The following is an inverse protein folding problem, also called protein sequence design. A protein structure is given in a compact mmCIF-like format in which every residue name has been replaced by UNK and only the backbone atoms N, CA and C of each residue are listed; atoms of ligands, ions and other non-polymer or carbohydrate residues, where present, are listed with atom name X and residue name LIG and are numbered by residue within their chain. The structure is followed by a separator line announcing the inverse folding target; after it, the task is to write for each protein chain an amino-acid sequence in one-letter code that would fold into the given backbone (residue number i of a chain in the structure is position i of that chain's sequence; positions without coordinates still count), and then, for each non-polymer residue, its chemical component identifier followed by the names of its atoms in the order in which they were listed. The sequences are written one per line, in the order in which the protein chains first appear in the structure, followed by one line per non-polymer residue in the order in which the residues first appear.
data_IF_191633474045
#
_entry.id   IF_191633474045
#
_cell.length_a   1.000
_cell.length_b   1.000
_cell.length_c   1.000
_cell.angle_alpha   90.00
_cell.angle_beta   90.00
_cell.angle_gamma   90.00
#
_symmetry.space_group_name_H-M   'P 1'
#
loop_
_entity.id
_entity.type
_entity.pdbx_description
1 polymer ?
#
# COMPACT_ATOMS: atom_id res chain seq x y z
N UNK A 1 -11.75 30.01 30.70
CA UNK A 1 -12.51 31.20 29.59
C UNK A 1 -12.02 29.94 28.50
N UNK A 2 -12.67 29.53 28.15
CA UNK A 2 -12.65 28.70 26.99
C UNK A 2 -11.90 28.49 25.91
N UNK A 3 -11.22 26.56 25.74
CA UNK A 3 -12.23 25.49 25.41
C UNK A 3 -13.22 25.73 24.45
N UNK A 4 -12.57 26.50 23.03
CA UNK A 4 -13.24 25.71 22.24
C UNK A 4 -13.05 26.54 21.12
N UNK A 5 -12.24 26.24 20.16
CA UNK A 5 -11.56 25.85 18.91
C UNK A 5 -10.90 25.80 17.78
N UNK A 6 -10.95 24.49 17.47
CA UNK A 6 -10.10 23.61 16.81
C UNK A 6 -11.11 22.80 16.23
N UNK A 7 -12.05 23.12 16.29
CA UNK A 7 -13.56 22.02 15.31
C UNK A 7 -14.10 22.97 14.51
N UNK A 8 -13.50 23.29 13.44
CA UNK A 8 -13.82 24.65 12.08
C UNK A 8 -12.83 24.40 11.61
N UNK A 9 -12.06 23.49 10.83
CA UNK A 9 -11.67 23.92 9.47
C UNK A 9 -12.50 23.97 8.19
N UNK A 10 -13.11 24.87 8.06
CA UNK A 10 -13.82 24.80 6.70
C UNK A 10 -13.71 23.71 5.61
N UNK A 11 -15.19 23.16 5.78
CA UNK A 11 -15.07 22.72 4.59
C UNK A 11 -16.02 23.49 3.35
N UNK A 12 -14.34 23.71 2.24
CA UNK A 12 -14.82 24.70 1.45
C UNK A 12 -14.27 24.11 0.25
N UNK A 13 -14.28 22.78 -0.27
CA UNK A 13 -13.63 21.92 -1.58
C UNK A 13 -15.34 21.57 -2.35
N UNK A 14 -15.59 22.33 -3.41
CA UNK A 14 -16.53 21.70 -4.29
C UNK A 14 -16.30 20.80 -4.17
N UNK A 15 -17.69 19.67 -4.21
CA UNK A 15 -17.61 18.54 -4.04
C UNK A 15 -17.64 18.01 -5.03
N UNK A 16 -15.98 17.81 -5.94
CA UNK A 16 -16.20 16.68 -7.28
C UNK A 16 -16.89 15.38 -7.19
N UNK A 17 -17.78 14.95 -7.66
CA UNK A 17 -18.52 14.00 -7.86
C UNK A 17 -17.98 12.69 -8.39
N UNK A 18 -16.44 12.67 -8.66
CA UNK A 18 -15.24 11.51 -9.14
C UNK A 18 -15.79 10.74 -8.07
N UNK A 19 -15.08 9.52 -8.26
CA UNK A 19 -15.44 7.94 -7.33
C UNK A 19 -16.79 7.95 -6.67
N UNK A 20 -17.34 8.53 -6.72
CA UNK A 20 -19.40 8.48 -6.00
C UNK A 20 -19.65 7.74 -6.71
N UNK A 21 -19.53 7.82 -7.95
CA UNK A 21 -20.55 5.93 -8.65
C UNK A 21 -19.74 4.92 -8.55
N UNK A 22 -18.36 4.92 -8.12
CA UNK A 22 -17.83 3.66 -8.34
C UNK A 22 -17.99 3.09 -6.85
N UNK A 23 -18.06 3.71 -6.05
CA UNK A 23 -18.80 3.39 -4.77
C UNK A 23 -20.04 2.93 -4.54
N UNK A 24 -20.94 3.82 -5.16
CA UNK A 24 -22.49 3.23 -5.35
C UNK A 24 -22.79 1.54 -6.43
N UNK A 25 -21.86 1.49 -7.23
CA UNK A 25 -21.77 0.80 -7.86
C UNK A 25 -21.65 -0.52 -7.27
N UNK A 26 -20.05 -0.67 -6.39
CA UNK A 26 -19.70 -1.39 -5.31
C UNK A 26 -21.05 -1.65 -4.48
N UNK A 27 -21.24 -1.15 -3.61
CA UNK A 27 -22.36 -1.26 -2.66
C UNK A 27 -24.15 -2.01 -2.92
N UNK A 28 -24.47 -1.47 -4.70
CA UNK A 28 -25.47 -1.84 -5.26
C UNK A 28 -25.13 -3.12 -5.45
N UNK A 29 -24.01 -3.66 -5.42
CA UNK A 29 -23.56 -5.42 -5.62
C UNK A 29 -23.31 -5.95 -4.77
N UNK A 30 -23.34 -5.28 -3.46
CA UNK A 30 -23.45 -6.36 -2.25
C UNK A 30 -21.73 -6.54 -2.17
N UNK A 31 -20.67 -5.55 -2.49
CA UNK A 31 -19.18 -5.94 -2.31
C UNK A 31 -18.28 -5.28 -1.65
N UNK A 32 -18.36 -6.20 -0.53
CA UNK A 32 -17.22 -5.45 0.36
C UNK A 32 -15.67 -5.10 0.08
N UNK A 33 -15.53 -3.59 0.20
CA UNK A 33 -14.31 -3.13 -0.26
C UNK A 33 -13.88 -2.46 0.99
N UNK A 34 -12.14 -1.82 0.88
CA UNK A 34 -11.57 -0.86 1.91
C UNK A 34 -11.12 0.63 0.85
N UNK A 35 -11.34 1.71 1.62
CA UNK A 35 -10.89 2.63 0.86
C UNK A 35 -9.44 2.77 1.52
N UNK A 36 -8.07 2.86 0.29
CA UNK A 36 -6.94 2.99 0.85
C UNK A 36 -6.28 3.88 -0.01
N UNK A 37 -4.97 3.62 -0.09
CA UNK A 37 -3.74 4.86 -0.73
C UNK A 37 -3.71 5.89 -0.34
N UNK A 38 -3.53 6.95 -1.35
CA UNK A 38 -3.59 8.10 -1.07
C UNK A 38 -4.51 8.92 0.02
N UNK A 39 -5.85 8.33 -0.51
CA UNK A 39 -7.01 8.92 0.85
C UNK A 39 -7.31 8.86 1.96
N UNK A 40 -6.66 7.54 2.53
CA UNK A 40 -6.41 7.44 3.65
C UNK A 40 -4.92 8.17 4.29
N UNK A 41 -3.73 8.22 3.84
CA UNK A 41 -2.79 8.93 4.00
C UNK A 41 -3.70 10.58 4.57
N UNK A 42 -4.48 11.17 3.43
CA UNK A 42 -4.56 12.44 3.73
C UNK A 42 -5.68 12.54 5.19
N UNK A 43 -6.49 11.34 5.13
CA UNK A 43 -7.58 11.38 6.15
C UNK A 43 -6.82 10.78 7.53
N UNK A 44 -5.77 10.18 7.42
CA UNK A 44 -5.08 10.17 8.77
C UNK A 44 -3.93 11.43 9.03
N UNK A 45 -2.94 11.83 7.93
CA UNK A 45 -2.14 12.25 8.76
C UNK A 45 -2.17 13.83 7.92
N UNK A 46 -3.54 14.26 7.32
CA UNK A 46 -3.86 15.39 6.58
C UNK A 46 -2.93 16.05 5.43
N UNK A 47 -2.08 15.05 4.53
CA UNK A 47 -1.18 15.26 3.81
C UNK A 47 -1.86 14.66 2.23
N UNK A 48 -2.64 15.58 1.55
CA UNK A 48 -3.12 15.78 0.39
C UNK A 48 -2.10 15.43 -0.38
N UNK A 49 -2.38 14.70 -1.35
CA UNK A 49 -1.84 14.60 -2.50
C UNK A 49 -2.50 15.01 -3.87
N UNK A 50 -2.46 15.39 -5.20
CA UNK A 50 -3.12 15.26 -6.47
C UNK A 50 -3.21 13.72 -6.64
N UNK A 51 -4.04 12.72 -6.74
CA UNK A 51 -4.16 11.41 -7.43
C UNK A 51 -4.96 11.77 -8.22
N UNK A 52 -4.35 10.60 -9.28
CA UNK A 52 -5.36 10.21 -9.95
C UNK A 52 -6.42 8.94 -10.06
N UNK A 53 -6.12 8.62 -9.48
CA UNK A 53 -6.71 7.06 -8.89
C UNK A 53 -7.02 7.06 -7.64
N UNK A 54 -8.05 6.16 -7.47
CA UNK A 54 -8.86 6.53 -6.35
C UNK A 54 -8.68 4.60 -5.96
N UNK A 55 -8.39 4.43 -4.71
CA UNK A 55 -7.71 3.41 -3.99
C UNK A 55 -8.52 2.51 -3.79
N UNK A 56 -9.30 0.92 -4.31
CA UNK A 56 -9.74 0.51 -3.64
C UNK A 56 -9.20 -0.85 -3.58
N UNK A 57 -9.53 -1.28 -2.12
CA UNK A 57 -9.00 -3.01 -1.90
C UNK A 57 -10.01 -4.01 -1.54
N UNK A 58 -9.97 -4.85 -1.99
CA UNK A 58 -10.72 -6.15 -2.15
C UNK A 58 -10.06 -7.05 -1.69
N UNK A 59 -10.85 -8.54 -1.02
CA UNK A 59 -10.27 -9.64 -1.48
C UNK A 59 -10.27 -10.78 -2.50
N UNK A 60 -9.13 -11.15 -3.06
CA UNK A 60 -8.93 -11.56 -3.94
C UNK A 60 -10.01 -12.00 -4.54
N UNK A 61 -10.98 -13.23 -4.14
CA UNK A 61 -12.27 -13.55 -4.28
C UNK A 61 -13.54 -13.01 -4.76
N UNK A 62 -13.12 -11.55 -4.59
CA UNK A 62 -14.24 -10.13 -4.90
C UNK A 62 -13.93 -9.27 -6.30
N UNK A 63 -12.82 -9.49 -6.57
CA UNK A 63 -12.13 -9.06 -7.79
C UNK A 63 -13.15 -9.08 -8.84
N UNK A 64 -13.43 -9.81 -9.38
CA UNK A 64 -14.21 -10.83 -10.72
C UNK A 64 -15.69 -9.99 -10.66
N UNK A 65 -16.31 -10.07 -9.47
CA UNK A 65 -17.55 -9.33 -9.51
C UNK A 65 -17.50 -8.48 -9.44
N UNK A 66 -16.25 -7.45 -8.83
CA UNK A 66 -16.44 -6.19 -8.78
C UNK A 66 -16.03 -5.33 -10.22
N UNK A 67 -15.17 -6.08 -11.00
CA UNK A 67 -15.02 -6.03 -12.22
C UNK A 67 -16.17 -5.85 -13.16
N UNK A 68 -17.48 -6.89 -13.21
CA UNK A 68 -18.36 -7.39 -13.47
C UNK A 68 -19.42 -6.28 -13.29
N UNK A 69 -19.52 -5.63 -12.14
CA UNK A 69 -20.19 -4.13 -11.51
C UNK A 69 -20.13 -3.35 -11.97
N UNK A 70 -18.28 -2.62 -12.12
CA UNK A 70 -17.92 -1.43 -12.73
C UNK A 70 -18.77 -2.05 -14.35
N UNK A 71 -18.41 -3.03 -15.20
CA UNK A 71 -19.02 -2.86 -16.40
C UNK A 71 -20.71 -2.43 -16.51
N UNK A 72 -21.16 -3.22 -15.65
CA UNK A 72 -22.74 -2.65 -15.70
C UNK A 72 -22.88 -1.39 -15.32
N UNK A 73 -22.43 -0.60 -15.00
CA UNK A 73 -21.82 0.77 -14.64
C UNK A 73 -20.92 1.15 -15.03
N UNK A 74 -20.94 1.10 -16.79
CA UNK A 74 -20.22 1.62 -18.03
C UNK A 74 -18.95 2.08 -17.44
N UNK A 75 -17.92 1.29 -16.85
CA UNK A 75 -16.27 1.30 -16.89
C UNK A 75 -15.97 0.28 -18.19
N UNK A 76 -14.72 1.16 -18.33
CA UNK A 76 -13.77 -0.05 -19.10
C UNK A 76 -13.00 -0.69 -18.12
N UNK A 77 -12.97 -1.83 -17.80
CA UNK A 77 -12.03 -2.63 -16.97
C UNK A 77 -10.82 -3.53 -16.91
N UNK A 78 -9.93 -3.79 -17.22
CA UNK A 78 -8.66 -4.10 -17.39
C UNK A 78 -8.18 -5.31 -15.91
N UNK A 79 -8.13 -6.56 -16.06
CA UNK A 79 -7.17 -7.23 -15.11
C UNK A 79 -5.17 -6.87 -15.80
N UNK A 80 -5.11 -5.58 -15.13
CA UNK A 80 -3.46 -4.97 -15.43
C UNK A 80 -2.69 -5.96 -15.39
N UNK A 81 -2.82 -6.46 -14.05
CA UNK A 81 -1.47 -7.81 -13.21
C UNK A 81 -2.41 -8.15 -12.44
N UNK A 82 -2.39 -9.65 -13.18
CA UNK A 82 -3.76 -10.81 -12.43
C UNK A 82 -3.20 -11.06 -10.81
N UNK A 83 -1.90 -10.68 -11.08
CA UNK A 83 -1.49 -11.02 -9.17
C UNK A 83 -1.83 -10.28 -8.40
N UNK A 84 -2.27 -9.04 -9.03
CA UNK A 84 -2.42 -7.58 -7.81
C UNK A 84 -3.36 -6.90 -7.82
N UNK A 85 -3.20 -6.17 -9.25
CA UNK A 85 -3.87 -5.45 -9.98
C UNK A 85 -5.10 -5.41 -10.89
N UNK A 86 -6.30 -4.92 -10.98
CA UNK A 86 -7.42 -4.82 -11.72
C UNK A 86 -7.36 -3.36 -12.09
N UNK A 87 -7.91 -2.54 -12.85
CA UNK A 87 -8.66 -1.33 -13.09
C UNK A 87 -10.48 -1.30 -13.66
N UNK A 88 -11.01 -0.17 -13.30
CA UNK A 88 -11.88 0.17 -13.79
C UNK A 88 -11.60 2.03 -14.15
N UNK A 89 -12.00 1.96 -15.21
CA UNK A 89 -12.12 3.48 -16.10
C UNK A 89 -13.30 4.24 -16.51
N UNK A 90 -13.59 5.51 -16.40
CA UNK A 90 -14.45 5.73 -17.05
C UNK A 90 -14.72 7.76 -17.03
N UNK A 91 -13.83 7.96 -18.11
CA UNK A 91 -13.99 9.07 -18.46
C UNK A 91 -12.60 9.89 -17.60
N UNK A 92 -12.88 10.39 -16.70
CA UNK A 92 -11.77 11.42 -15.61
C UNK A 92 -12.21 10.38 -14.46
N UNK A 93 -12.45 9.40 -13.74
CA UNK A 93 -12.86 8.76 -12.81
C UNK A 93 -11.95 6.79 -13.04
N UNK A 94 -10.97 7.37 -12.59
CA UNK A 94 -9.42 6.46 -12.53
C UNK A 94 -10.10 4.96 -11.10
N UNK A 95 -10.12 3.91 -11.28
CA UNK A 95 -10.43 2.85 -9.82
C UNK A 95 -9.59 1.94 -10.02
N UNK A 96 -8.74 1.83 -8.96
CA UNK A 96 -7.55 0.84 -8.65
C UNK A 96 -7.88 -0.49 -7.71
N UNK A 97 -8.40 -1.64 -8.33
CA UNK A 97 -8.76 -2.71 -7.44
C UNK A 97 -7.35 -3.21 -7.03
N UNK A 98 -6.82 -3.09 -5.89
CA UNK A 98 -5.94 -3.83 -5.18
C UNK A 98 -6.42 -4.93 -4.20
N UNK A 99 -5.75 -5.75 -4.54
CA UNK A 99 -6.17 -7.13 -4.03
C UNK A 99 -4.76 -7.95 -2.98
N UNK A 100 -3.35 -7.18 -3.48
CA UNK A 100 -2.30 -7.81 -2.80
C UNK A 100 -1.30 -6.05 -3.24
N UNK A 101 -0.05 -6.16 -2.84
CA UNK A 101 1.07 -5.51 -3.20
C UNK A 101 1.79 -5.76 -4.85
N UNK A 102 1.96 -5.22 -5.40
CA UNK A 102 2.63 -5.58 -6.69
C UNK A 102 3.88 -6.36 -6.86
N UNK A 103 4.45 -6.58 -5.52
CA UNK A 103 5.58 -7.46 -5.07
C UNK A 103 5.01 -9.22 -5.21
N UNK A 104 3.60 -9.29 -4.98
CA UNK A 104 3.01 -9.78 -4.40
C UNK A 104 2.76 -10.94 -2.86
N UNK A 105 3.51 -9.65 -1.84
CA UNK A 105 2.95 -9.68 -1.13
C UNK A 105 1.57 -8.98 -0.39
N UNK A 106 1.12 -8.91 1.09
CA UNK A 106 0.38 -8.12 1.34
C UNK A 106 -1.17 -8.34 0.78
N UNK A 107 -1.46 -9.73 0.73
CA UNK A 107 -2.93 -9.84 0.62
C UNK A 107 -3.67 -9.10 1.04
N UNK A 108 -5.27 -8.34 0.63
CA UNK A 108 -5.78 -8.46 0.94
C UNK A 108 -7.00 -9.24 1.84
N UNK A 109 -6.68 -9.84 3.48
CA UNK A 109 -7.34 -10.58 3.98
C UNK A 109 -8.68 -10.31 5.01
N UNK A 110 -8.95 -11.23 5.46
CA UNK A 110 -10.25 -10.58 6.64
C UNK A 110 -9.70 -9.71 7.78
N UNK A 111 -9.01 -10.11 8.13
CA UNK A 111 -7.94 -8.99 9.06
C UNK A 111 -7.89 -7.56 8.43
N UNK A 112 -8.12 -7.22 7.21
CA UNK A 112 -7.99 -5.69 7.06
C UNK A 112 -9.29 -4.93 7.07
N UNK A 113 -10.34 -6.29 6.75
CA UNK A 113 -11.71 -5.68 7.20
C UNK A 113 -11.98 -5.80 8.55
N UNK A 114 -11.56 -6.33 9.38
CA UNK A 114 -11.72 -6.68 10.75
C UNK A 114 -11.29 -5.14 11.39
N UNK A 115 -10.13 -4.46 10.73
CA UNK A 115 -9.73 -3.40 11.79
C UNK A 115 -9.78 -2.16 11.05
N UNK A 116 -10.75 -2.81 10.02
CA UNK A 116 -11.07 -1.21 9.07
C UNK A 116 -11.86 -0.16 9.77
N UNK A 117 -11.81 1.40 9.64
CA UNK A 117 -12.56 2.27 10.18
C UNK A 117 -13.37 2.59 9.51
N UNK A 118 -14.68 2.85 10.35
CA UNK A 118 -15.53 3.33 9.51
C UNK A 118 -15.66 4.74 9.41
N UNK A 119 -15.86 5.84 8.06
CA UNK A 119 -15.91 6.49 7.73
C UNK A 119 -16.94 6.90 6.37
N UNK A 120 -16.99 8.27 6.41
CA UNK A 120 -18.17 8.95 5.30
C UNK A 120 -17.27 9.32 3.85
N UNK A 121 -17.63 9.25 3.03
CA UNK A 121 -17.20 9.13 1.61
C UNK A 121 -18.30 9.76 0.80
N UNK A 122 -18.02 11.20 0.43
CA UNK A 122 -19.28 11.86 -0.45
C UNK A 122 -20.65 11.50 -0.05
N UNK A 123 -21.35 10.98 1.24
CA UNK A 123 -22.80 10.92 1.95
C UNK A 123 -22.68 9.61 1.94
N UNK A 124 -21.80 8.53 1.68
CA UNK A 124 -22.09 7.09 1.75
C UNK A 124 -21.06 6.72 3.09
N UNK A 125 -21.53 6.25 3.61
CA UNK A 125 -21.11 5.60 4.96
C UNK A 125 -20.29 4.05 4.16
N UNK A 126 -18.66 4.40 4.26
CA UNK A 126 -17.67 3.34 3.94
C UNK A 126 -16.77 2.63 5.21
N UNK A 127 -16.16 2.37 4.25
CA UNK A 127 -14.42 1.43 5.03
C UNK A 127 -13.47 1.91 4.79
N UNK A 128 -12.83 2.36 5.43
CA UNK A 128 -11.02 2.87 5.35
C UNK A 128 -9.77 1.45 5.49
N UNK A 129 -9.09 1.13 5.04
CA UNK A 129 -7.73 0.30 5.28
C UNK A 129 -7.43 0.80 6.85
N UNK A 130 -7.22 -0.02 7.76
CA UNK A 130 -6.10 0.53 9.25
C UNK A 130 -5.18 0.83 8.73
N UNK A 131 -4.44 1.73 9.61
CA UNK A 131 -3.40 2.93 9.23
C UNK A 131 -2.01 1.58 9.18
N UNK A 132 -2.29 0.73 9.98
CA UNK A 132 -1.39 -0.66 9.90
C UNK A 132 -0.98 -0.73 8.34
N UNK A 133 -2.03 -1.10 7.72
CA UNK A 133 -2.31 -1.95 6.66
C UNK A 133 -1.82 -1.02 5.76
N UNK A 134 -2.01 0.33 5.49
CA UNK A 134 -1.14 1.26 4.93
C UNK A 134 0.10 1.03 4.67
N UNK A 135 0.89 1.62 6.37
CA UNK A 135 2.75 0.91 6.41
C UNK A 135 2.44 -0.05 6.12
N UNK A 136 1.88 -1.49 6.43
CA UNK A 136 2.78 -2.46 5.77
C UNK A 136 3.23 -2.71 4.29
N UNK A 137 2.05 -2.76 3.60
CA UNK A 137 1.78 -2.46 2.06
C UNK A 137 2.72 -1.10 1.53
N UNK A 138 2.58 -0.14 2.01
CA UNK A 138 3.78 1.04 1.31
C UNK A 138 5.13 0.74 1.71
N UNK A 139 5.65 0.28 2.55
CA UNK A 139 6.68 -0.60 3.41
C UNK A 139 7.90 -1.01 2.09
N UNK A 140 6.93 -1.73 1.20
CA UNK A 140 7.80 -2.61 0.21
C UNK A 140 8.11 -1.44 -1.01
N UNK A 141 7.31 -0.32 -1.06
CA UNK A 141 7.55 0.23 -2.52
C UNK A 141 8.83 1.64 -2.17
N UNK A 142 9.59 0.48 -2.75
CA UNK A 142 11.15 1.33 -2.44
C UNK A 142 11.84 1.71 -4.11
N UNK A 143 11.09 1.83 -5.14
CA UNK A 143 11.64 2.32 -6.62
C UNK A 143 12.45 3.64 -6.50
N UNK A 144 13.15 3.87 -7.21
CA UNK A 144 14.08 4.81 -7.85
C UNK A 144 13.51 6.52 -7.85
N UNK A 145 12.31 5.89 -8.82
CA UNK A 145 11.24 6.91 -9.31
C UNK A 145 9.41 6.73 -7.85
N UNK A 146 10.07 6.07 -6.92
CA UNK A 146 9.14 6.06 -6.18
C UNK A 146 8.90 5.22 -5.02
N UNK A 147 8.95 6.23 -3.77
CA UNK A 147 9.66 5.59 -2.74
C UNK A 147 8.37 6.33 -1.52
N UNK A 148 7.60 5.36 -0.86
CA UNK A 148 6.45 5.94 -0.11
C UNK A 148 6.64 5.82 1.09
N UNK A 149 7.94 5.98 1.72
CA UNK A 149 8.26 6.11 2.65
C UNK A 149 7.68 7.44 3.88
N UNK A 150 7.77 8.83 2.77
CA UNK A 150 7.11 9.98 3.60
C UNK A 150 5.58 9.50 4.15
N UNK A 151 5.05 8.87 3.38
CA UNK A 151 3.50 8.53 3.42
C UNK A 151 3.48 7.31 5.33
N UNK A 152 4.87 6.75 5.10
CA UNK A 152 4.62 5.74 6.33
C UNK A 152 5.01 6.82 7.36
N UNK A 153 6.19 7.94 7.55
CA UNK A 153 6.50 8.08 8.52
C UNK A 153 5.70 9.45 8.63
N UNK A 154 4.97 10.05 7.74
CA UNK A 154 3.53 10.53 8.62
C UNK A 154 2.50 10.54 8.94
N UNK A 155 2.09 8.26 9.08
CA UNK A 155 0.94 8.33 9.58
C UNK A 155 1.29 7.35 10.66
N UNK A 156 2.88 7.38 10.66
CA UNK A 156 3.35 7.29 12.13
C UNK A 156 3.84 8.27 13.46
N UNK A 157 3.53 9.37 12.27
CA UNK A 157 3.86 10.58 12.86
C UNK A 157 2.41 11.08 13.49
N UNK A 158 1.41 10.30 12.95
CA UNK A 158 -0.33 11.14 13.08
C UNK A 158 -1.08 10.23 14.48
N UNK A 159 -0.60 8.69 13.62
CA UNK A 159 -1.05 7.40 14.44
C UNK A 159 -0.41 6.53 15.57
N UNK A 160 0.89 6.58 15.76
CA UNK A 160 1.32 5.97 16.08
C UNK A 160 0.74 5.40 17.54
N UNK A 161 0.49 6.06 18.37
CA UNK A 161 0.01 6.20 19.62
C UNK A 161 -1.39 5.58 19.47
N UNK A 162 -2.04 4.84 18.46
CA UNK A 162 -3.55 4.16 18.49
C UNK A 162 -3.07 2.99 17.54
N UNK A 163 -1.99 2.78 17.01
CA UNK A 163 -1.65 1.70 16.62
C UNK A 163 -1.29 0.44 17.40
N UNK A 164 -2.23 -1.10 16.70
CA UNK A 164 -2.19 -1.88 16.99
C UNK A 164 -0.69 -2.47 16.63
N UNK A 165 0.65 -2.37 17.77
CA UNK A 165 2.05 -2.50 17.22
C UNK A 165 2.41 -4.11 17.10
N UNK A 166 1.70 -4.95 18.43
CA UNK A 166 1.93 -6.80 18.23
C UNK A 166 1.71 -6.44 16.72
N UNK A 167 0.30 -6.09 16.31
CA UNK A 167 -0.21 -6.60 15.08
C UNK A 167 0.74 -6.03 13.44
N UNK A 168 1.55 -4.97 13.85
CA UNK A 168 1.99 -4.25 13.02
C UNK A 168 2.83 -5.30 12.57
N UNK A 169 4.07 -5.87 13.33
CA UNK A 169 5.16 -6.27 13.35
C UNK A 169 4.87 -7.98 13.13
N UNK A 170 3.47 -8.52 13.51
CA UNK A 170 3.35 -9.33 12.94
C UNK A 170 3.22 -9.83 11.58
N UNK A 171 2.25 -8.66 11.11
CA UNK A 171 2.02 -8.32 9.77
C UNK A 171 3.56 -8.31 8.88
N UNK A 172 4.63 -7.87 9.48
CA UNK A 172 5.89 -7.59 8.64
C UNK A 172 6.50 -9.18 8.56
N UNK A 173 6.40 -9.93 10.06
CA UNK A 173 6.77 -11.40 10.07
C UNK A 173 8.52 -11.34 9.74
N UNK A 174 8.65 -12.35 8.88
CA UNK A 174 9.80 -12.70 8.63
C UNK A 174 10.85 -11.26 8.08
N UNK A 175 9.75 -10.45 7.32
CA UNK A 175 10.45 -8.79 6.74
C UNK A 175 10.66 -8.15 7.84
N UNK A 176 10.42 -7.99 9.45
CA UNK A 176 10.80 -7.19 10.21
C UNK A 176 11.52 -6.13 10.41
N UNK A 177 12.62 -6.68 9.42
CA UNK A 177 14.00 -5.87 9.08
C UNK A 177 13.32 -4.70 8.18
N UNK A 178 12.63 -4.68 7.59
CA UNK A 178 11.53 -3.72 6.52
C UNK A 178 10.97 -2.68 7.75
N UNK A 179 10.84 -2.99 8.67
CA UNK A 179 9.49 -2.14 9.56
C UNK A 179 10.74 -1.42 9.95
N UNK A 180 11.70 -2.18 10.55
CA UNK A 180 13.10 -1.54 11.74
C UNK A 180 13.73 -0.42 10.62
N UNK A 181 13.71 -0.64 9.69
CA UNK A 181 14.15 0.72 8.58
C UNK A 181 13.37 1.72 8.57
N UNK A 182 12.45 1.40 8.32
CA UNK A 182 11.14 2.74 8.59
C UNK A 182 11.14 3.43 9.61
N UNK A 183 11.29 2.58 11.10
CA UNK A 183 11.25 3.64 12.45
C UNK A 183 12.63 4.08 12.41
N UNK A 184 13.58 3.57 12.20
CA UNK A 184 14.74 3.99 12.40
C UNK A 184 14.87 5.36 11.35
N UNK A 185 14.19 5.37 10.47
CA UNK A 185 14.13 6.82 9.30
C UNK A 185 13.41 7.42 9.89
N UNK A 186 12.16 7.01 10.57
CA UNK A 186 11.48 8.29 11.50
C UNK A 186 12.21 8.77 12.27
N UNK A 187 13.00 8.16 13.30
CA UNK A 187 13.54 8.48 14.46
C UNK A 187 14.62 9.71 13.62
N UNK A 188 15.07 9.64 12.43
CA UNK A 188 15.52 10.26 12.14
C UNK A 188 14.81 11.98 11.22
N UNK A 189 14.15 11.17 11.03
CA UNK A 189 12.42 12.96 10.15
C UNK A 189 12.20 13.94 11.09
N UNK A 190 12.08 12.81 12.45
CA UNK A 190 11.45 13.25 14.14
C UNK A 190 12.39 12.97 14.95
N UNK A 191 13.15 13.92 15.32
CA UNK A 191 14.06 13.69 16.27
C UNK A 191 13.34 13.91 17.74
N UNK A 192 12.38 14.93 17.62
CA UNK A 192 11.42 15.35 18.69
C UNK A 192 10.44 14.41 19.29
N UNK A 193 10.35 13.06 17.84
CA UNK A 193 8.71 12.74 18.51
C UNK A 193 8.93 11.18 18.33
N UNK A 194 10.51 10.80 18.72
CA UNK A 194 10.80 9.71 18.71
C UNK A 194 10.31 8.56 19.25
N UNK A 195 9.79 9.01 21.13
CA UNK A 195 8.91 8.83 21.96
C UNK A 195 7.70 8.31 21.59
N UNK A 196 6.88 8.78 20.27
CA UNK A 196 5.69 7.92 19.68
C UNK A 196 6.04 7.04 19.35
N UNK A 197 7.10 6.04 19.27
CA UNK A 197 7.83 4.75 18.81
C UNK A 197 7.78 3.78 19.67
N UNK A 198 6.62 3.15 20.62
CA UNK A 198 7.20 2.25 21.81
C UNK A 198 8.69 1.50 21.87
N UNK A 199 9.43 1.93 22.83
CA UNK A 199 10.51 1.75 23.64
C UNK A 199 10.05 -0.10 23.51
N UNK A 200 9.72 -0.82 23.44
CA UNK A 200 9.09 -2.24 23.42
C UNK A 200 9.31 -2.41 21.98
N UNK A 201 8.99 -2.00 20.87
CA UNK A 201 8.77 -2.63 19.68
C UNK A 201 10.15 -2.14 19.06
N UNK A 202 10.87 -1.08 19.40
CA UNK A 202 12.32 -0.89 18.83
C UNK A 202 13.23 -2.00 19.72
N UNK A 203 13.75 -1.89 21.01
CA UNK A 203 14.17 -2.68 21.63
C UNK A 203 14.41 -4.50 21.21
N UNK A 204 12.85 -4.85 20.68
CA UNK A 204 12.56 -6.21 20.33
C UNK A 204 13.50 -6.16 18.78
N UNK A 205 13.30 -5.32 18.06
CA UNK A 205 13.14 -5.40 16.79
C UNK A 205 14.82 -4.80 16.81
N UNK A 206 16.01 -4.55 17.35
CA UNK A 206 17.17 -4.22 17.85
C UNK A 206 17.61 -5.96 18.19
N UNK A 207 16.95 -6.00 19.11
CA UNK A 207 17.56 -7.27 20.09
C UNK A 207 17.60 -8.69 18.50
N UNK A 208 16.62 -8.52 17.78
CA UNK A 208 16.29 -9.39 16.67
C UNK A 208 17.21 -9.26 15.73
N UNK A 209 17.61 -8.47 15.82
CA UNK A 209 18.93 -7.83 14.25
C UNK A 209 20.41 -8.71 15.54
N UNK A 210 20.39 -7.92 16.70
CA UNK A 210 21.66 -8.06 17.90
C UNK A 210 22.32 -9.95 17.49
N UNK A 211 21.14 -10.26 17.35
CA UNK A 211 20.69 -12.03 17.94
C UNK A 211 21.18 -12.89 16.42
N UNK A 212 21.45 -12.08 15.41
CA UNK A 212 21.86 -13.17 14.28
C UNK A 212 23.15 -13.63 14.33
N UNK A 213 23.46 -14.49 14.55
CA UNK A 213 24.18 -15.17 14.42
C UNK A 213 24.71 -15.45 12.60
N UNK A 214 25.61 -15.02 12.62
CA UNK A 214 26.46 -15.17 10.77
C UNK A 214 26.34 -16.69 10.28
N UNK A 215 24.96 -16.79 9.77
CA UNK A 215 24.32 -18.19 9.70
C UNK A 215 24.88 -18.02 7.83
N UNK A 216 25.81 -18.83 7.42
CA UNK A 216 26.17 -19.16 5.59
C UNK A 216 24.77 -19.35 5.24
N UNK A 217 23.78 -18.52 5.15
CA UNK A 217 22.74 -18.59 4.21
C UNK A 217 23.05 -19.48 2.85
N UNK A 218 23.33 -20.32 2.75
CA UNK A 218 24.07 -20.80 1.41
C UNK A 218 22.92 -20.46 0.04
N UNK A 219 21.53 -20.27 0.41
CA UNK A 219 20.71 -20.25 -0.29
C UNK A 219 21.04 -18.38 -0.78
N UNK A 220 21.63 -18.08 -2.20
CA UNK A 220 22.02 -16.64 -2.58
C UNK A 220 20.50 -16.17 -3.30
N UNK A 221 19.99 -15.82 -1.81
CA UNK A 221 18.44 -14.85 -2.63
C UNK A 221 18.86 -13.62 -2.48
N UNK A 222 17.63 -12.83 -3.26
CA UNK A 222 18.15 -11.18 -3.31
C UNK A 222 16.46 -11.32 -2.96
N UNK A 223 16.16 -10.17 -1.89
CA UNK A 223 15.08 -10.06 -1.14
C UNK A 223 14.63 -8.70 -1.77
N UNK A 224 16.04 -8.03 -2.28
CA UNK A 224 15.32 -6.75 -2.61
C UNK A 224 14.43 -6.19 -4.08
N UNK A 225 14.09 -7.39 -4.91
CA UNK A 225 13.16 -8.00 -5.80
C UNK A 225 11.76 -7.62 -4.86
N UNK A 226 11.46 -7.75 -3.42
CA UNK A 226 10.38 -7.53 -2.59
C UNK A 226 9.77 -5.89 -2.83
N UNK A 227 10.97 -5.29 -2.86
CA UNK A 227 11.24 -3.82 -2.21
C UNK A 227 11.26 -2.55 -3.89
N UNK A 228 11.88 -3.25 -5.05
CA UNK A 228 12.00 -2.49 -6.18
C UNK A 228 11.31 -3.87 -7.43
N UNK A 229 10.64 -3.85 -8.43
CA UNK A 229 10.41 -4.28 -9.93
C UNK A 229 11.50 -4.35 -10.19
N UNK A 230 12.40 -3.13 -10.60
CA UNK A 230 13.44 -3.32 -11.45
C UNK A 230 15.07 -3.50 -10.63
N UNK A 231 15.32 -2.50 -9.66
CA UNK A 231 16.69 -1.87 -9.28
C UNK A 231 17.37 -3.34 -8.99
N UNK A 232 17.02 -4.23 -8.69
CA UNK A 232 17.66 -5.58 -8.54
C UNK A 232 17.59 -6.77 -9.36
N UNK A 233 17.22 -5.99 -10.47
CA UNK A 233 17.45 -7.49 -12.03
C UNK A 233 18.67 -7.72 -12.17
N UNK A 234 19.52 -6.52 -12.07
CA UNK A 234 20.82 -7.03 -12.37
C UNK A 234 21.40 -8.10 -11.24
N UNK A 235 20.94 -8.18 -9.87
CA UNK A 235 21.45 -9.28 -9.18
C UNK A 235 20.76 -10.56 -9.61
N UNK A 236 19.59 -10.50 -9.89
CA UNK A 236 18.87 -11.57 -11.12
C UNK A 236 19.89 -12.62 -12.15
N UNK A 237 19.41 -11.65 -12.90
CA UNK A 237 20.06 -11.64 -13.98
C UNK A 237 21.64 -12.24 -14.36
N UNK A 238 22.60 -11.60 -13.42
CA UNK A 238 24.14 -11.30 -13.91
C UNK A 238 24.96 -11.63 -12.80
N UNK A 239 24.03 -11.89 -11.88
CA UNK A 239 24.72 -12.03 -10.24
C UNK A 239 24.57 -13.19 -9.31
N UNK A 240 23.38 -14.01 -10.55
CA UNK A 240 22.71 -15.25 -10.22
C UNK A 240 22.61 -15.34 -8.82
N UNK A 241 21.64 -13.97 -8.18
CA UNK A 241 20.89 -14.84 -6.78
C UNK A 241 19.22 -14.70 -7.55
N UNK A 242 18.79 -15.46 -6.45
CA UNK A 242 17.52 -16.43 -6.71
C UNK A 242 16.52 -15.11 -6.56
N UNK A 243 15.46 -15.29 -7.55
CA UNK A 243 14.34 -14.28 -6.90
C UNK A 243 13.51 -14.04 -6.05
N UNK A 244 13.64 -13.31 -4.77
CA UNK A 244 12.49 -13.87 -3.39
C UNK A 244 10.86 -13.45 -3.82
N UNK A 245 10.25 -13.24 -5.45
CA UNK A 245 9.31 -13.00 -5.70
C UNK A 245 8.82 -14.44 -5.87
N UNK A 246 9.52 -15.44 -6.11
CA UNK A 246 9.79 -16.83 -6.27
C UNK A 246 9.23 -17.63 -5.14
N UNK A 247 9.38 -17.28 -3.95
CA UNK A 247 8.77 -18.28 -2.38
C UNK A 247 7.68 -18.30 -2.43
N UNK A 248 7.85 -19.38 -1.81
CA UNK A 248 6.13 -19.71 -1.26
C UNK A 248 5.40 -19.06 -0.60
N UNK A 249 5.50 -17.88 0.17
CA UNK A 249 4.89 -17.20 0.65
C UNK A 249 4.29 -15.80 -0.04
N UNK A 250 5.06 -15.69 -1.44
CA UNK A 250 4.76 -14.32 -2.65
C UNK A 250 3.90 -14.91 -3.66
N UNK A 251 2.80 -14.41 -3.38
CA UNK A 251 1.79 -14.66 -4.15
C UNK A 251 2.22 -14.37 -5.94
N UNK A 252 3.20 -14.77 -6.40
CA UNK A 252 3.70 -14.10 -8.02
C UNK A 252 4.46 -15.63 -8.52
N UNK A 253 4.06 -15.88 -9.89
CA UNK A 253 5.02 -17.01 -10.89
C UNK A 253 5.63 -16.09 -11.51
N UNK A 254 5.99 -17.01 -12.22
CA UNK A 254 7.93 -16.65 -13.16
C UNK A 254 7.04 -15.96 -14.33
N UNK A 255 5.53 -16.23 -14.52
CA UNK A 255 5.10 -15.47 -15.80
C UNK A 255 4.04 -13.93 -15.72
N UNK A 256 3.94 -14.11 -14.35
CA UNK A 256 3.47 -12.74 -12.93
C UNK A 256 4.58 -11.69 -13.15
N UNK A 257 6.03 -12.53 -12.77
CA UNK A 257 7.13 -11.86 -12.69
C UNK A 257 7.25 -10.92 -14.24
N UNK A 258 7.69 -11.83 -15.27
CA UNK A 258 8.02 -11.47 -16.45
C UNK A 258 7.06 -10.06 -17.26
N UNK A 259 5.40 -10.35 -16.74
CA UNK A 259 4.46 -9.46 -17.09
C UNK A 259 5.09 -8.04 -16.36
N UNK A 260 4.91 -8.43 -15.22
CA UNK A 260 5.55 -7.10 -14.53
C UNK A 260 6.40 -6.48 -14.73
N UNK A 261 7.78 -7.29 -15.37
CA UNK A 261 9.20 -6.46 -15.26
C UNK A 261 9.07 -6.21 -17.21
N UNK A 262 8.29 -6.64 -17.82
CA UNK A 262 7.94 -6.13 -19.51
C UNK A 262 7.25 -4.83 -19.50
N UNK A 263 6.30 -4.36 -18.52
CA UNK A 263 5.84 -3.35 -17.87
C UNK A 263 6.18 -2.08 -17.95
N UNK A 264 7.56 -2.57 -17.46
CA UNK A 264 8.55 -1.33 -16.84
C UNK A 264 9.27 -0.51 -18.09
N UNK A 265 9.47 -0.85 -19.40
CA UNK A 265 10.18 -0.45 -20.43
C UNK A 265 9.09 0.04 -20.93
N UNK A 266 7.73 -0.19 -20.74
CA UNK A 266 5.93 0.74 -21.55
C UNK A 266 6.07 2.04 -20.92
N UNK A 267 6.42 1.72 -19.76
CA UNK A 267 6.16 3.07 -18.55
C UNK A 267 7.13 3.86 -18.91
N UNK A 268 8.42 3.26 -19.11
CA UNK A 268 9.50 4.55 -19.34
C UNK A 268 9.34 4.88 -20.68
N UNK A 269 8.62 4.35 -21.70
CA UNK A 269 8.22 5.03 -23.04
C UNK A 269 7.54 5.99 -23.10
N UNK A 270 5.88 5.61 -22.27
CA UNK A 270 5.37 7.06 -21.66
C UNK A 270 5.88 8.20 -21.51
N UNK A 271 6.44 7.97 -20.19
CA UNK A 271 7.11 8.86 -19.41
C UNK A 271 7.65 9.96 -20.37
N UNK A 272 8.52 9.03 -21.12
CA UNK A 272 9.75 10.21 -21.91
C UNK A 272 8.76 10.86 -22.92
N UNK A 273 7.62 10.41 -23.73
CA UNK A 273 6.60 10.73 -24.92
C UNK A 273 5.66 12.24 -24.03
N UNK A 274 5.88 12.32 -22.77
CA UNK A 274 5.02 13.14 -22.80
C UNK A 274 5.74 14.29 -21.80
N UNK A 275 7.56 14.47 -21.68
CA UNK A 275 8.56 15.50 -21.86
C UNK A 275 9.15 15.95 -22.97
N UNK A 276 8.51 15.18 -24.26
CA UNK A 276 8.64 16.33 -25.71
C UNK A 276 6.90 16.79 -26.07
#
# INVERSE_FOLDING_TARGET
MTAKSAAARKDKGKSNPLHRRSVVALHDAGIPFLIGGAYVVEVYAGVSRQTKDFDLYLRPQHVDLALQAFKRAGYKTERTFPHWLAKAERGRDCIDLIFRAGNGLCEVDDSWFERAHNSEFLGMQVKLCAPEEMIWMKAYIMERERFDGADIAHILQSCAKKLDWPHLVRRFGPDWRVLLSHLVLFGYIYPGERDKIPNAIMNDLIARLRSEKGTRETTRICNGTLLSRKQYLLDIQERGFRDARLKGRVHMNAKDIAHWTRAIAKEERAQRRTIL
#
